data_IF_371895905295
#
_entry.id   IF_371895905295
#
_cell.length_a   1.000
_cell.length_b   1.000
_cell.length_c   1.000
_cell.angle_alpha   90.00
_cell.angle_beta   90.00
_cell.angle_gamma   90.00
#
_symmetry.space_group_name_H-M   'P 1'
#
loop_
_entity.id
_entity.type
_entity.pdbx_description
1 polymer ?
#
# COMPACT_ATOMS: atom_id res chain seq x y z
N UNK A 1 11.13 -16.40 16.17
CA UNK A 1 10.00 -16.49 15.61
C UNK A 1 10.23 -15.07 14.59
N UNK A 2 10.93 -15.62 13.23
CA UNK A 2 10.87 -14.56 12.46
C UNK A 2 10.49 -15.33 11.10
N UNK A 3 8.99 -15.86 10.85
CA UNK A 3 8.93 -16.48 9.63
C UNK A 3 9.20 -15.78 8.32
N UNK A 4 10.28 -16.25 8.06
CA UNK A 4 11.39 -15.55 6.59
C UNK A 4 10.24 -16.64 5.45
N UNK A 5 9.43 -15.99 4.78
CA UNK A 5 8.87 -16.63 3.45
C UNK A 5 7.71 -15.36 2.69
N UNK A 6 8.69 -13.97 2.05
CA UNK A 6 8.26 -13.49 0.84
C UNK A 6 8.94 -13.02 -0.01
N UNK A 7 9.99 -13.25 -0.72
CA UNK A 7 11.06 -12.59 -1.25
C UNK A 7 10.62 -11.74 -2.47
N UNK A 8 9.23 -10.78 -2.21
CA UNK A 8 9.35 -9.83 -2.90
C UNK A 8 9.27 -8.34 -1.97
N UNK A 9 10.41 -7.56 -1.42
CA UNK A 9 10.54 -6.40 -0.94
C UNK A 9 9.72 -5.20 -1.15
N UNK A 10 8.82 -5.53 -2.89
CA UNK A 10 8.45 -4.67 -3.21
C UNK A 10 6.73 -4.94 -3.52
N UNK A 11 5.81 -3.98 -3.13
CA UNK A 11 4.12 -4.46 -3.59
C UNK A 11 3.49 -5.03 -5.23
N UNK A 12 3.22 -5.66 -4.92
CA UNK A 12 2.73 -5.83 -6.80
C UNK A 12 1.71 -4.89 -7.17
N UNK A 13 1.42 -5.18 -8.04
CA UNK A 13 0.31 -3.92 -8.62
C UNK A 13 -1.59 -3.56 -8.01
N UNK A 14 -1.40 -5.00 -7.58
CA UNK A 14 -2.74 -5.31 -6.59
C UNK A 14 -2.89 -4.40 -5.51
N UNK A 15 -1.90 -4.91 -4.87
CA UNK A 15 -1.10 -4.43 -3.59
C UNK A 15 -0.73 -2.42 -3.82
N UNK A 16 -0.03 -2.09 -4.74
CA UNK A 16 -0.32 -0.75 -5.11
C UNK A 16 -1.78 0.24 -5.06
N UNK A 17 -2.26 -0.71 -5.96
CA UNK A 17 -3.57 0.01 -5.72
C UNK A 17 -4.42 0.00 -4.37
N UNK A 18 -4.24 -1.13 -3.56
CA UNK A 18 -4.78 -1.40 -2.48
C UNK A 18 -4.33 0.31 -1.67
N UNK A 19 -2.87 0.19 -1.43
CA UNK A 19 -2.28 1.11 -1.21
C UNK A 19 -2.53 2.56 -1.40
N UNK A 20 -2.81 3.00 -2.78
CA UNK A 20 -3.23 4.02 -3.15
C UNK A 20 -4.57 4.60 -2.98
N UNK A 21 -5.45 3.42 -2.89
CA UNK A 21 -6.74 3.84 -2.10
C UNK A 21 -7.15 3.98 -0.85
N UNK A 22 -6.06 3.33 -0.31
CA UNK A 22 -6.23 3.52 1.26
C UNK A 22 -5.38 5.04 1.86
N UNK A 23 -4.70 4.96 1.00
CA UNK A 23 -3.62 6.47 1.04
C UNK A 23 -4.34 8.15 0.58
N UNK A 24 -5.79 7.96 0.11
CA UNK A 24 -6.53 8.55 -0.36
C UNK A 24 -7.49 8.29 0.99
N UNK A 25 -7.64 7.67 2.09
CA UNK A 25 -8.06 7.67 3.21
C UNK A 25 -9.73 6.71 3.49
N UNK A 26 -9.78 5.93 2.52
CA UNK A 26 -10.87 4.98 1.80
C UNK A 26 -10.75 3.65 2.81
N UNK A 27 -11.96 3.49 3.66
CA UNK A 27 -12.22 2.23 4.37
C UNK A 27 -11.60 0.99 3.59
N UNK A 28 -11.93 -0.15 4.51
CA UNK A 28 -11.29 -1.14 3.91
C UNK A 28 -12.61 -1.60 3.00
N UNK A 29 -13.69 -1.47 3.62
CA UNK A 29 -15.36 -1.62 2.84
C UNK A 29 -14.95 -1.07 1.22
N UNK A 30 -14.75 0.10 1.02
CA UNK A 30 -14.64 1.40 0.55
C UNK A 30 -13.81 0.57 -1.03
N UNK A 31 -12.43 0.16 -0.57
CA UNK A 31 -11.26 -0.40 -1.32
C UNK A 31 -12.11 -1.91 -1.79
N UNK A 32 -12.97 -2.59 -0.72
CA UNK A 32 -13.10 -3.83 -1.31
C UNK A 32 -14.02 -3.70 -2.40
N UNK A 33 -15.02 -2.33 -2.61
CA UNK A 33 -15.74 -2.32 -3.39
C UNK A 33 -15.07 -1.76 -4.77
N UNK A 34 -13.71 -0.37 -4.29
CA UNK A 34 -13.53 -0.63 -5.39
C UNK A 34 -12.75 -1.31 -6.35
N UNK A 35 -11.78 -2.46 -6.04
CA UNK A 35 -11.38 -3.62 -7.09
C UNK A 35 -11.92 -4.71 -6.67
N UNK A 36 -13.38 -4.94 -6.54
CA UNK A 36 -13.91 -6.37 -6.78
C UNK A 36 -13.72 -7.08 -5.79
N UNK A 37 -13.93 -6.88 -4.73
CA UNK A 37 -13.00 -7.96 -3.50
C UNK A 37 -14.16 -7.62 -1.91
N UNK A 38 -13.71 -8.67 -0.79
CA UNK A 38 -14.32 -8.30 0.35
C UNK A 38 -13.55 -7.74 1.44
N UNK A 39 -13.95 -7.19 2.61
CA UNK A 39 -13.00 -6.25 3.53
C UNK A 39 -12.09 -7.34 4.10
N UNK A 40 -12.17 -8.30 4.30
CA UNK A 40 -11.37 -9.13 4.73
C UNK A 40 -10.24 -9.40 4.35
N UNK A 41 -10.43 -10.01 2.54
CA UNK A 41 -9.23 -9.72 1.71
C UNK A 41 -8.48 -8.52 1.52
N UNK A 42 -9.04 -7.28 1.80
CA UNK A 42 -8.20 -6.12 1.93
C UNK A 42 -7.59 -6.00 3.64
N UNK A 43 -7.60 -6.55 4.18
CA UNK A 43 -7.36 -6.78 5.15
C UNK A 43 -6.02 -7.63 5.38
N UNK A 44 -6.30 -8.44 4.91
CA UNK A 44 -5.19 -9.57 4.62
C UNK A 44 -3.71 -9.00 3.78
N UNK A 45 -4.68 -8.22 2.51
CA UNK A 45 -3.25 -7.26 2.03
C UNK A 45 -2.69 -6.35 2.63
N UNK A 46 -3.20 -5.62 3.58
CA UNK A 46 -2.86 -4.26 4.56
C UNK A 46 -1.84 -4.61 5.51
N UNK A 47 -2.06 -6.53 5.86
CA UNK A 47 -0.91 -7.23 6.43
C UNK A 47 0.29 -7.57 5.90
N UNK A 48 0.08 -7.95 4.54
CA UNK A 48 1.01 -8.43 3.65
C UNK A 48 1.80 -7.18 3.29
N UNK A 49 1.40 -6.25 2.99
CA UNK A 49 1.82 -4.84 2.53
C UNK A 49 2.21 -4.37 3.76
N UNK A 50 2.06 -4.17 4.78
CA UNK A 50 3.09 -3.65 6.29
C UNK A 50 3.74 -4.51 6.28
N UNK A 51 3.68 -5.89 6.67
CA UNK A 51 4.93 -6.50 6.42
C UNK A 51 6.28 -6.55 5.29
N UNK A 52 5.69 -6.14 4.54
CA UNK A 52 6.70 -5.70 3.10
C UNK A 52 7.46 -4.50 3.06
N UNK A 53 7.11 -3.76 3.67
CA UNK A 53 7.16 -1.85 3.54
C UNK A 53 7.89 -1.93 4.76
N UNK A 54 7.65 -2.64 6.00
CA UNK A 54 8.20 -2.36 7.68
C UNK A 54 7.21 -1.39 8.24
N UNK A 55 5.78 -1.55 7.84
CA UNK A 55 5.35 -0.18 8.02
C UNK A 55 4.04 -1.17 9.39
N UNK A 56 3.48 -0.33 10.69
CA UNK A 56 2.73 -0.46 11.31
C UNK A 56 1.19 -0.14 11.32
N UNK A 57 0.73 0.90 10.45
CA UNK A 57 -0.28 1.32 10.94
C UNK A 57 -0.89 2.43 8.94
N UNK A 58 -1.54 2.52 9.15
CA UNK A 58 -2.25 3.46 7.71
C UNK A 58 -1.85 4.30 8.10
N UNK A 59 -1.99 5.27 8.76
CA UNK A 59 -1.14 6.46 8.69
C UNK A 59 0.47 6.65 8.36
N UNK A 60 1.49 5.88 8.56
CA UNK A 60 2.41 5.39 8.39
C UNK A 60 2.60 5.01 6.80
N UNK A 61 1.41 4.26 6.14
CA UNK A 61 1.20 3.36 4.84
C UNK A 61 1.08 5.32 3.76
N UNK A 62 -0.02 5.85 4.78
CA UNK A 62 -0.83 7.28 3.89
C UNK A 62 0.90 7.85 3.94
N UNK A 63 1.73 8.40 5.03
CA UNK A 63 2.82 9.42 4.71
C UNK A 63 3.80 8.29 3.50
N UNK A 64 4.20 7.32 3.81
CA UNK A 64 4.85 6.26 2.81
C UNK A 64 4.68 6.67 1.76
N UNK A 65 3.13 6.72 0.80
CA UNK A 65 2.54 6.69 -0.50
C UNK A 65 3.02 8.20 -1.29
N UNK A 66 2.59 9.29 -0.14
CA UNK A 66 2.98 10.29 -0.49
C UNK A 66 4.40 11.01 -0.69
N UNK A 67 5.49 10.19 0.68
CA UNK A 67 6.56 10.88 -0.23
C UNK A 67 7.26 10.25 -1.08
N UNK A 68 6.64 9.45 -1.81
CA UNK A 68 7.24 8.90 -2.78
C UNK A 68 6.82 9.30 -4.07
N UNK A 69 5.61 9.51 -3.76
CA UNK A 69 4.15 10.72 -4.84
C UNK A 69 5.63 12.16 -5.25
N UNK A 70 5.87 12.53 -4.22
CA UNK A 70 6.99 13.38 -4.54
C UNK A 70 8.28 13.48 -4.86
N UNK A 71 8.42 12.50 -4.49
CA UNK A 71 10.01 11.78 -4.88
C UNK A 71 9.90 11.70 -6.45
N UNK A 72 9.11 11.18 -7.03
CA UNK A 72 8.45 11.16 -8.84
C UNK A 72 8.50 12.41 -9.66
N UNK A 73 7.64 13.61 -8.71
CA UNK A 73 7.68 14.98 -8.75
C UNK A 73 8.78 16.02 -8.69
N UNK A 74 9.99 15.50 -7.85
CA UNK A 74 11.08 16.19 -8.64
C UNK A 74 12.34 15.84 -9.16
N UNK A 75 11.79 14.70 -10.14
CA UNK A 75 13.14 14.35 -10.75
C UNK A 75 12.21 14.39 -12.08
N UNK A 76 11.24 15.10 -12.17
CA UNK A 76 10.72 14.91 -13.78
C UNK A 76 11.84 16.58 -14.07
N UNK A 77 12.89 16.37 -14.91
CA UNK A 77 13.73 17.36 -15.64
C UNK A 77 12.75 18.06 -16.38
N UNK A 78 12.93 19.24 -15.55
CA UNK A 78 12.51 20.43 -16.54
C UNK A 78 13.11 20.50 -18.05
N UNK A 79 12.28 19.92 -19.61
CA UNK A 79 12.69 19.97 -20.51
C UNK A 79 11.37 20.46 -21.31
#
# INVERSE_FOLDING_TARGET
MVNGENGRTYPNEREQRVIALVAQGLKNKEVASEIGTTEHVVKNYLRTIYDKLGLWNRVELALWYEARRFEGMFLAPAN
#
